data_IF_069190415589
#
_entry.id   IF_069190415589
#
_cell.length_a   1.000
_cell.length_b   1.000
_cell.length_c   1.000
_cell.angle_alpha   90.00
_cell.angle_beta   90.00
_cell.angle_gamma   90.00
#
_symmetry.space_group_name_H-M   'P 1'
#
loop_
_entity.id
_entity.type
_entity.pdbx_description
1 polymer ?
#
# COMPACT_ATOMS: atom_id res chain seq x y z
N UNK A 1 44.95 2.78 16.30
CA UNK A 1 43.79 1.73 15.76
C UNK A 1 44.35 0.75 14.65
N UNK A 2 44.31 -0.60 15.25
CA UNK A 2 45.25 -1.52 14.88
C UNK A 2 44.68 -2.23 13.51
N UNK A 3 45.35 -1.98 12.16
CA UNK A 3 44.72 -2.95 11.38
C UNK A 3 44.18 -4.08 11.44
N UNK A 4 43.87 -4.99 12.17
CA UNK A 4 43.69 -6.26 11.97
C UNK A 4 42.01 -5.66 13.24
N UNK A 5 41.85 -4.49 13.59
CA UNK A 5 40.28 -4.54 13.97
C UNK A 5 39.80 -3.90 12.64
N UNK A 6 40.31 -3.29 11.56
CA UNK A 6 39.71 -2.49 10.62
C UNK A 6 38.99 -3.95 9.36
N UNK A 7 39.85 -4.79 9.56
CA UNK A 7 39.58 -6.38 9.13
C UNK A 7 38.40 -7.02 9.78
N UNK A 8 38.24 -7.28 10.81
CA UNK A 8 37.11 -7.92 11.72
C UNK A 8 35.67 -6.88 11.36
N UNK A 9 36.12 -5.29 11.33
CA UNK A 9 34.54 -4.65 10.74
C UNK A 9 34.08 -5.16 9.54
N UNK A 10 34.67 -5.17 8.34
CA UNK A 10 34.73 -5.71 7.28
C UNK A 10 34.42 -6.72 7.16
N UNK A 11 34.84 -7.61 7.81
CA UNK A 11 34.40 -8.92 7.46
C UNK A 11 33.00 -9.38 8.24
N UNK A 12 32.21 -8.68 8.56
CA UNK A 12 30.71 -8.99 9.08
C UNK A 12 29.76 -8.65 7.65
N UNK A 13 29.18 -9.94 8.12
CA UNK A 13 28.28 -10.42 6.89
C UNK A 13 26.98 -9.07 6.60
N UNK A 14 26.54 -8.75 5.85
CA UNK A 14 25.58 -7.45 5.80
C UNK A 14 24.15 -8.60 5.82
N UNK A 15 23.15 -8.13 6.42
CA UNK A 15 22.22 -7.98 6.80
C UNK A 15 20.76 -7.63 5.94
N UNK A 16 19.90 -7.60 5.75
CA UNK A 16 19.56 -9.27 5.23
C UNK A 16 20.35 -9.53 3.58
N UNK A 17 20.50 -11.07 3.61
CA UNK A 17 21.20 -11.41 2.65
C UNK A 17 19.46 -11.85 1.41
N UNK A 18 19.69 -10.71 0.81
CA UNK A 18 18.53 -10.59 -0.53
C UNK A 18 18.06 -11.94 -1.51
N UNK A 19 19.59 -12.11 -1.60
CA UNK A 19 19.86 -12.85 -3.07
C UNK A 19 19.73 -14.21 -2.62
N UNK A 20 19.35 -14.73 -1.49
CA UNK A 20 19.10 -15.97 -0.32
C UNK A 20 17.75 -16.35 0.20
N UNK A 21 17.01 -15.10 0.86
CA UNK A 21 15.93 -14.72 1.15
C UNK A 21 14.78 -15.35 0.33
N UNK A 22 14.12 -16.39 0.20
CA UNK A 22 13.00 -16.96 0.41
C UNK A 22 11.35 -16.37 0.89
N UNK A 23 10.98 -15.23 -0.26
CA UNK A 23 9.43 -14.35 0.61
C UNK A 23 8.73 -15.69 1.23
N UNK A 24 8.49 -15.51 2.64
CA UNK A 24 7.53 -16.48 3.47
C UNK A 24 6.05 -15.14 2.63
N UNK A 25 4.66 -15.97 2.87
CA UNK A 25 3.57 -15.03 2.53
C UNK A 25 3.34 -14.47 4.19
N UNK A 26 3.48 -14.70 5.32
CA UNK A 26 3.48 -13.77 6.44
C UNK A 26 3.78 -12.42 5.90
N UNK A 27 5.39 -12.54 5.36
CA UNK A 27 6.24 -11.43 5.15
C UNK A 27 5.55 -10.82 4.20
N UNK A 28 5.12 -11.07 3.21
CA UNK A 28 5.26 -10.24 1.92
C UNK A 28 3.80 -9.91 2.40
N UNK A 29 2.89 -10.19 3.28
CA UNK A 29 1.53 -9.56 3.36
C UNK A 29 1.83 -8.06 4.37
N UNK A 30 2.74 -8.17 5.71
CA UNK A 30 3.24 -7.19 6.36
C UNK A 30 3.99 -5.95 5.34
N UNK A 31 4.85 -6.81 4.13
CA UNK A 31 5.19 -5.69 3.46
C UNK A 31 4.60 -5.17 2.76
N UNK A 32 3.72 -5.81 2.29
CA UNK A 32 2.08 -4.88 1.05
C UNK A 32 1.64 -3.91 2.16
N UNK A 33 1.10 -4.39 3.43
CA UNK A 33 0.35 -3.67 4.57
C UNK A 33 0.79 -2.61 4.73
N UNK A 34 2.62 -2.47 5.17
CA UNK A 34 2.85 -0.95 5.09
C UNK A 34 3.06 -0.19 4.29
N UNK A 35 3.30 -0.64 2.98
CA UNK A 35 3.18 0.09 1.45
C UNK A 35 2.16 0.94 1.05
N UNK A 36 0.69 -0.26 1.37
CA UNK A 36 -0.29 0.22 1.43
C UNK A 36 -0.61 1.35 2.14
N UNK A 37 -0.62 1.39 3.80
CA UNK A 37 -0.73 2.67 4.30
C UNK A 37 0.11 3.57 3.91
N UNK A 38 1.63 3.47 3.53
CA UNK A 38 2.55 4.77 3.00
C UNK A 38 1.44 5.52 1.96
N UNK A 39 1.13 4.32 0.84
CA UNK A 39 0.62 5.49 -0.66
C UNK A 39 -0.48 5.96 -0.03
N UNK A 40 -1.48 5.22 0.93
CA UNK A 40 -2.60 5.76 1.34
C UNK A 40 -2.83 7.41 2.23
N UNK A 41 -1.68 7.39 2.87
CA UNK A 41 -0.95 8.48 3.80
C UNK A 41 -0.82 9.65 2.44
N UNK A 42 0.01 9.18 1.77
CA UNK A 42 0.55 10.02 0.19
C UNK A 42 -0.73 10.59 -0.34
N UNK A 43 -1.60 10.00 -0.49
CA UNK A 43 -2.61 10.36 -1.57
C UNK A 43 -3.55 10.89 -0.96
N UNK A 44 -3.69 10.83 0.70
CA UNK A 44 -4.46 11.94 1.87
C UNK A 44 -4.10 13.20 1.78
N UNK A 45 -2.56 13.54 2.03
CA UNK A 45 -1.99 15.06 1.86
C UNK A 45 -2.09 15.30 0.50
N UNK A 46 -1.62 14.86 -0.61
CA UNK A 46 -1.81 15.47 -1.74
C UNK A 46 -3.24 15.77 -2.24
N UNK A 47 -4.34 14.82 -1.90
CA UNK A 47 -5.74 15.00 -2.04
C UNK A 47 -6.11 16.34 -0.96
N UNK A 48 -5.96 16.27 -0.13
CA UNK A 48 -6.03 17.72 0.73
C UNK A 48 -5.59 19.21 0.08
N UNK A 49 -3.96 18.58 -0.18
CA UNK A 49 -3.56 20.05 -1.09
C UNK A 49 -3.78 20.41 -2.43
N UNK A 50 -4.82 19.20 -3.09
CA UNK A 50 -5.43 19.48 -4.28
C UNK A 50 -6.87 20.67 -4.11
N UNK A 51 -7.65 19.86 -2.87
CA UNK A 51 -8.88 20.70 -2.71
C UNK A 51 -8.40 21.84 -2.50
N UNK A 52 -7.75 22.11 -1.32
CA UNK A 52 -7.05 23.78 -0.90
C UNK A 52 -6.85 24.55 -2.27
N UNK A 53 -6.28 23.74 -3.18
CA UNK A 53 -5.63 24.60 -4.32
C UNK A 53 -6.79 24.88 -5.43
N UNK A 54 -8.00 23.80 -5.30
CA UNK A 54 -9.43 24.05 -6.34
C UNK A 54 -10.09 25.14 -5.71
N UNK A 55 -10.41 25.09 -4.19
CA UNK A 55 -10.85 26.50 -3.58
C UNK A 55 -10.49 27.79 -3.37
N UNK A 56 -8.92 27.75 -4.08
CA UNK A 56 -8.56 29.21 -4.40
C UNK A 56 -8.31 29.97 -5.40
N UNK A 57 -8.85 28.62 -6.42
CA UNK A 57 -8.55 28.90 -8.01
C UNK A 57 -9.46 30.09 -8.35
N UNK A 58 -9.39 30.98 -9.24
CA UNK A 58 -10.26 32.11 -9.80
C UNK A 58 -11.41 31.06 -11.05
N UNK A 59 -12.29 31.54 -11.09
CA UNK A 59 -13.52 30.59 -11.82
C UNK A 59 -12.85 30.92 -12.92
N UNK A 60 -12.20 31.17 -13.64
CA UNK A 60 -11.74 31.24 -15.13
C UNK A 60 -10.77 29.98 -15.33
N UNK A 61 -9.73 29.35 -14.49
CA UNK A 61 -9.29 28.60 -14.73
C UNK A 61 -10.47 27.17 -14.42
N UNK A 62 -10.85 27.28 -13.35
CA UNK A 62 -12.47 26.17 -13.32
C UNK A 62 -13.06 25.92 -14.16
N UNK A 63 -13.17 26.92 -15.16
CA UNK A 63 -13.58 26.40 -16.57
C UNK A 63 -12.83 25.81 -17.87
N UNK A 64 -11.46 26.43 -17.81
CA UNK A 64 -10.31 25.55 -18.01
C UNK A 64 -10.20 24.19 -17.91
N UNK A 65 -10.34 23.74 -16.71
CA UNK A 65 -10.18 22.58 -16.38
C UNK A 65 -11.68 21.83 -16.26
N UNK A 66 -12.91 22.29 -16.57
CA UNK A 66 -14.18 21.57 -16.83
C UNK A 66 -14.24 21.04 -18.53
N UNK A 67 -13.34 21.87 -19.37
CA UNK A 67 -13.41 21.49 -20.88
C UNK A 67 -12.18 20.23 -21.20
N UNK A 68 -11.42 20.08 -20.42
CA UNK A 68 -10.36 19.09 -20.47
C UNK A 68 -11.01 17.71 -20.22
N UNK A 69 -12.15 17.66 -20.29
CA UNK A 69 -13.20 16.49 -19.05
C UNK A 69 -13.17 14.74 -19.57
N UNK A 70 -12.38 14.29 -20.91
CA UNK A 70 -12.39 13.02 -21.18
C UNK A 70 -11.09 12.58 -20.40
N UNK A 71 -9.90 12.98 -21.08
CA UNK A 71 -8.38 12.10 -20.51
C UNK A 71 -8.57 12.23 -19.15
N UNK A 72 -8.77 13.17 -18.49
CA UNK A 72 -8.91 13.68 -17.15
C UNK A 72 -9.94 13.01 -16.67
N UNK A 73 -11.23 12.18 -16.49
CA UNK A 73 -12.11 11.68 -16.29
C UNK A 73 -11.83 9.82 -15.92
N UNK A 74 -10.81 9.76 -17.19
CA UNK A 74 -10.19 8.55 -16.97
C UNK A 74 -9.17 8.43 -15.75
N UNK A 75 -8.86 9.33 -15.83
CA UNK A 75 -7.38 9.26 -14.95
C UNK A 75 -7.73 9.25 -13.91
N UNK A 76 -8.79 9.92 -13.34
CA UNK A 76 -9.62 10.31 -12.08
C UNK A 76 -10.38 9.08 -11.52
N UNK A 77 -10.85 7.97 -12.84
CA UNK A 77 -11.45 6.94 -12.17
C UNK A 77 -10.54 6.05 -11.76
N UNK A 78 -9.16 5.93 -12.83
CA UNK A 78 -8.19 5.09 -12.19
C UNK A 78 -7.57 5.04 -11.20
N UNK A 79 -7.60 6.63 -10.35
CA UNK A 79 -6.66 7.10 -9.20
C UNK A 79 -7.92 6.31 -8.07
N UNK A 80 -8.72 6.59 -8.35
CA UNK A 80 -10.87 6.11 -7.54
C UNK A 80 -9.98 4.65 -7.51
N UNK A 81 -10.25 3.73 -8.35
CA UNK A 81 -10.05 2.41 -8.33
C UNK A 81 -8.64 2.05 -7.15
N UNK A 82 -7.88 2.55 -7.72
CA UNK A 82 -6.51 2.52 -7.13
C UNK A 82 -6.80 2.80 -5.53
N UNK A 83 -6.66 3.92 -5.59
CA UNK A 83 -7.17 4.11 -3.65
C UNK A 83 -7.98 3.22 -2.99
N UNK A 84 -9.12 2.72 -3.73
CA UNK A 84 -10.46 1.90 -3.76
C UNK A 84 -9.77 0.33 -3.12
N UNK A 85 -8.61 0.06 -4.21
CA UNK A 85 -8.21 -1.36 -3.57
C UNK A 85 -6.97 -1.37 -2.59
N UNK A 86 -5.76 -0.17 -2.53
CA UNK A 86 -5.30 0.25 -1.68
C UNK A 86 -5.95 0.05 -0.22
N UNK A 87 -6.75 0.77 0.02
CA UNK A 87 -7.51 1.07 1.20
C UNK A 87 -8.34 -0.40 1.70
N UNK A 88 -9.44 -0.96 0.34
CA UNK A 88 -9.65 -2.19 0.72
C UNK A 88 -8.57 -3.27 1.62
N UNK A 89 -7.63 -3.78 0.46
CA UNK A 89 -6.26 -4.01 1.33
C UNK A 89 -5.95 -4.05 2.98
N UNK A 90 -5.60 -2.44 2.65
CA UNK A 90 -4.93 -2.01 4.05
C UNK A 90 -6.13 -2.35 5.18
N UNK A 91 -7.19 -2.28 5.25
CA UNK A 91 -8.24 -2.41 6.21
C UNK A 91 -8.11 -3.66 6.52
N UNK A 92 -8.54 -4.60 5.65
CA UNK A 92 -8.49 -5.97 5.58
C UNK A 92 -7.49 -6.79 6.75
N UNK A 93 -6.12 -6.63 6.09
CA UNK A 93 -5.32 -7.00 6.65
C UNK A 93 -5.17 -6.28 8.21
N UNK A 94 -5.45 -5.01 8.43
CA UNK A 94 -5.41 -4.05 9.36
C UNK A 94 -5.95 -5.08 10.60
N UNK A 95 -7.77 -5.50 9.95
CA UNK A 95 -8.47 -6.30 10.93
C UNK A 95 -7.57 -7.24 10.99
N UNK A 96 -7.27 -8.27 10.23
CA UNK A 96 -6.43 -9.64 10.39
C UNK A 96 -5.49 -9.19 11.84
N UNK A 97 -4.96 -8.20 11.66
CA UNK A 97 -3.53 -8.13 13.02
C UNK A 97 -4.77 -7.71 14.18
N UNK A 98 -5.52 -6.91 14.44
CA UNK A 98 -6.08 -6.87 15.55
C UNK A 98 -6.95 -8.21 15.95
N UNK A 99 -7.17 -9.32 15.13
CA UNK A 99 -8.17 -10.30 15.69
C UNK A 99 -6.36 -11.22 15.61
N UNK A 100 -5.46 -11.29 15.50
CA UNK A 100 -3.70 -12.02 16.09
C UNK A 100 -3.88 -11.31 17.21
N UNK A 101 -3.81 -9.97 17.46
CA UNK A 101 -3.15 -9.48 18.95
C UNK A 101 -4.17 -9.70 19.75
N UNK A 102 -5.15 -10.32 19.65
CA UNK A 102 -6.34 -10.47 20.40
C UNK A 102 -6.42 -12.53 20.63
N UNK A 103 -5.21 -13.38 19.75
CA UNK A 103 -4.58 -14.46 19.81
C UNK A 103 -5.80 -15.52 19.34
N UNK A 104 -6.53 -14.78 18.23
CA UNK A 104 -7.70 -15.91 17.40
C UNK A 104 -6.76 -16.02 16.18
N UNK A 105 -7.12 -17.54 15.37
CA UNK A 105 -6.83 -17.95 14.17
C UNK A 105 -5.50 -17.97 13.84
N UNK A 106 -4.68 -17.69 14.79
CA UNK A 106 -3.00 -17.80 14.72
C UNK A 106 -2.26 -19.17 13.71
N UNK A 107 -3.32 -19.98 13.31
CA UNK A 107 -2.75 -21.32 12.45
C UNK A 107 -2.69 -21.16 11.37
N UNK A 108 -1.43 -21.29 10.46
CA UNK A 108 -0.94 -20.89 9.35
C UNK A 108 -2.61 -21.48 8.08
N UNK A 109 -3.26 -22.30 8.71
CA UNK A 109 -4.07 -22.83 7.96
C UNK A 109 -5.44 -21.66 7.34
N UNK A 110 -5.50 -20.84 8.71
CA UNK A 110 -6.00 -19.80 8.26
C UNK A 110 -5.36 -18.46 7.86
N UNK A 111 -4.17 -18.56 7.58
CA UNK A 111 -3.54 -17.49 6.74
C UNK A 111 -3.88 -17.92 4.93
N UNK A 112 -3.89 -19.32 4.91
CA UNK A 112 -4.07 -19.42 3.56
C UNK A 112 -5.68 -19.38 3.03
N UNK A 113 -6.63 -19.49 3.90
CA UNK A 113 -7.51 -19.15 3.69
C UNK A 113 -7.91 -17.80 3.40
N UNK A 114 -7.32 -17.13 4.50
CA UNK A 114 -7.54 -15.73 4.34
C UNK A 114 -7.18 -14.38 3.22
N UNK A 115 -5.69 -15.35 2.81
CA UNK A 115 -5.43 -14.87 1.72
C UNK A 115 -6.48 -15.23 -0.08
N UNK A 116 -6.84 -16.62 -0.05
CA UNK A 116 -7.94 -16.72 -0.65
C UNK A 116 -9.30 -15.48 -0.88
N UNK A 117 -9.66 -15.75 0.48
CA UNK A 117 -10.75 -14.63 0.90
C UNK A 117 -9.94 -13.21 0.51
N UNK A 118 -9.36 -12.67 0.46
CA UNK A 118 -8.60 -11.37 0.05
C UNK A 118 -8.58 -10.87 -1.17
N UNK A 119 -8.12 -12.09 -1.78
CA UNK A 119 -7.64 -11.95 -3.48
C UNK A 119 -9.08 -12.00 -4.50
N UNK A 120 -9.78 -13.29 -3.30
CA UNK A 120 -11.31 -12.79 -4.36
C UNK A 120 -12.00 -11.82 -4.08
N UNK A 121 -11.96 -11.23 -3.00
CA UNK A 121 -12.51 -9.99 -2.48
C UNK A 121 -12.07 -8.55 -3.71
N UNK A 122 -10.96 -8.41 -4.30
CA UNK A 122 -10.27 -7.80 -4.69
C UNK A 122 -10.56 -7.86 -5.89
N UNK A 123 -10.50 -8.98 -6.29
CA UNK A 123 -10.80 -9.36 -8.27
C UNK A 123 -12.51 -9.37 -7.71
N UNK A 124 -13.50 -9.56 -7.27
CA UNK A 124 -14.92 -8.70 -7.38
C UNK A 124 -14.83 -7.27 -7.14
N UNK A 125 -13.96 -6.68 -6.99
CA UNK A 125 -13.79 -5.36 -6.70
C UNK A 125 -13.67 -5.14 -8.28
N UNK A 126 -12.60 -5.32 -8.43
CA UNK A 126 -12.01 -4.63 -9.88
C UNK A 126 -13.20 -5.32 -11.21
N UNK A 127 -13.76 -6.50 -11.00
CA UNK A 127 -14.56 -6.83 -11.66
C UNK A 127 -15.82 -5.89 -12.36
N UNK A 128 -16.11 -5.60 -10.76
CA UNK A 128 -17.67 -4.32 -10.63
C UNK A 128 -17.30 -3.05 -11.48
N UNK A 129 -16.12 -2.83 -11.62
CA UNK A 129 -15.77 -1.05 -11.43
C UNK A 129 -15.38 -1.38 -13.04
#
# INVERSE_FOLDING_TARGET
>A
MNMFTKFKVLNRPIAPHLSIYTPQFSSLFSIWHRVSGLTLSIFLICGLILIKSILNWNFMLKLIFYSYNIILGWLISYLYLLILLLFSYHLLNGVRHIIWDLGFFLDIKYLSRFFFLLTTLLLLILIKY
#
